data_IF_143169405344
#
_entry.id   IF_143169405344
#
_cell.length_a   1.000
_cell.length_b   1.000
_cell.length_c   1.000
_cell.angle_alpha   90.00
_cell.angle_beta   90.00
_cell.angle_gamma   90.00
#
_symmetry.space_group_name_H-M   'P 1'
#
loop_
_entity.id
_entity.type
_entity.pdbx_description
1 polymer ?
#
# COMPACT_ATOMS: atom_id res chain seq x y z
N UNK A 1 6.24 -15.13 -11.93
CA UNK A 1 5.35 -14.25 -13.72
C UNK A 1 5.24 -13.01 -12.66
N UNK A 2 4.44 -12.40 -12.20
CA UNK A 2 4.05 -11.10 -11.66
C UNK A 2 5.39 -9.95 -11.80
N UNK A 3 6.21 -10.11 -11.08
CA UNK A 3 7.51 -9.81 -11.72
C UNK A 3 8.55 -9.07 -12.78
N UNK A 4 7.69 -10.45 -13.70
CA UNK A 4 8.60 -10.47 -15.32
C UNK A 4 7.73 -9.37 -15.82
N UNK A 5 6.13 -9.36 -15.91
CA UNK A 5 5.43 -8.42 -16.36
C UNK A 5 5.53 -7.13 -16.02
N UNK A 6 5.86 -6.89 -14.40
CA UNK A 6 6.33 -5.33 -13.92
C UNK A 6 7.50 -4.91 -14.69
N UNK A 7 8.44 -6.02 -14.29
CA UNK A 7 9.65 -5.63 -14.91
C UNK A 7 9.62 -4.94 -16.43
N UNK A 8 9.06 -5.62 -17.27
CA UNK A 8 9.20 -5.19 -18.87
C UNK A 8 8.26 -4.36 -18.88
N UNK A 9 6.73 -4.07 -18.58
CA UNK A 9 5.95 -2.75 -18.55
C UNK A 9 6.76 -1.65 -17.93
N UNK A 10 7.98 -1.70 -16.82
CA UNK A 10 8.53 -0.27 -16.04
C UNK A 10 9.59 -0.17 -17.69
N UNK A 11 10.19 -1.98 -17.87
CA UNK A 11 11.15 -1.24 -19.35
C UNK A 11 10.97 -0.33 -20.35
N UNK A 12 9.60 -0.91 -20.72
CA UNK A 12 9.14 0.13 -22.02
C UNK A 12 8.67 1.74 -21.73
N UNK A 13 8.26 1.94 -20.74
CA UNK A 13 8.09 2.99 -20.00
C UNK A 13 9.35 3.73 -19.93
N UNK A 14 10.34 3.27 -19.33
CA UNK A 14 11.78 3.65 -19.33
C UNK A 14 12.79 3.86 -20.70
N UNK A 15 12.02 3.29 -21.73
CA UNK A 15 12.90 3.15 -23.05
C UNK A 15 12.25 4.56 -24.05
N UNK A 16 11.31 4.94 -23.59
CA UNK A 16 10.28 5.77 -24.16
C UNK A 16 10.93 7.14 -24.25
N UNK A 17 11.44 7.95 -23.52
CA UNK A 17 11.74 9.34 -23.48
C UNK A 17 12.78 9.35 -24.22
N UNK A 18 13.47 8.12 -24.63
CA UNK A 18 14.75 8.65 -25.57
C UNK A 18 14.80 8.06 -26.88
N UNK A 19 13.62 6.82 -27.00
CA UNK A 19 13.11 6.68 -28.36
C UNK A 19 12.68 8.09 -28.74
N UNK A 20 11.64 9.19 -28.09
CA UNK A 20 11.04 9.97 -28.09
C UNK A 20 12.06 11.19 -28.39
N UNK A 21 13.20 11.17 -27.76
CA UNK A 21 14.10 12.41 -28.19
C UNK A 21 14.67 12.24 -29.09
N UNK A 22 14.90 10.89 -29.67
CA UNK A 22 15.54 10.46 -31.17
C UNK A 22 14.70 10.20 -32.73
N UNK A 23 13.22 10.98 -32.32
CA UNK A 23 12.15 11.84 -32.98
C UNK A 23 12.18 13.03 -33.08
N UNK A 24 12.78 13.49 -32.18
CA UNK A 24 12.90 15.05 -31.80
C UNK A 24 14.09 15.31 -32.71
N UNK A 25 15.15 14.89 -32.41
CA UNK A 25 16.50 15.33 -33.03
C UNK A 25 16.90 15.00 -34.64
N UNK A 26 15.67 14.24 -35.43
CA UNK A 26 15.32 13.85 -36.45
C UNK A 26 14.47 14.92 -37.08
N UNK A 27 13.38 15.87 -36.40
CA UNK A 27 12.77 16.45 -36.70
C UNK A 27 13.59 17.79 -36.64
N UNK A 28 14.53 17.55 -35.83
CA UNK A 28 15.07 18.93 -35.94
C UNK A 28 16.71 19.36 -37.11
N UNK A 29 16.59 17.99 -37.04
CA UNK A 29 17.76 17.89 -37.84
C UNK A 29 17.20 17.98 -39.41
N UNK A 30 16.07 17.61 -39.87
CA UNK A 30 15.17 18.06 -40.99
C UNK A 30 15.31 19.36 -41.36
N UNK A 31 14.20 20.04 -40.27
CA UNK A 31 14.19 21.45 -40.09
C UNK A 31 15.68 23.11 -40.13
N UNK A 32 16.48 22.38 -39.86
CA UNK A 32 17.92 22.74 -39.80
C UNK A 32 18.22 22.77 -41.65
N UNK A 33 18.71 21.28 -41.69
CA UNK A 33 18.58 21.20 -43.34
C UNK A 33 17.68 21.76 -44.02
N UNK A 34 16.59 22.26 -44.12
CA UNK A 34 15.22 22.71 -44.92
C UNK A 34 15.90 24.55 -44.74
N UNK A 35 16.12 24.89 -43.82
CA UNK A 35 16.84 26.25 -43.58
C UNK A 35 17.84 26.29 -43.75
N UNK A 36 19.26 25.83 -43.88
CA UNK A 36 20.35 25.91 -44.47
C UNK A 36 20.00 25.95 -45.96
N UNK A 37 19.02 24.98 -46.58
CA UNK A 37 19.46 25.54 -47.88
C UNK A 37 18.34 26.09 -48.39
N UNK A 38 17.66 27.22 -47.37
CA UNK A 38 17.13 28.35 -48.05
C UNK A 38 17.86 29.22 -47.82
N UNK A 39 18.51 29.74 -46.90
CA UNK A 39 19.66 30.48 -46.46
C UNK A 39 20.48 30.35 -47.36
N UNK A 40 21.33 29.11 -47.81
CA UNK A 40 22.30 28.85 -49.15
C UNK A 40 21.57 29.39 -50.81
N UNK A 41 20.41 29.24 -50.71
CA UNK A 41 20.35 29.33 -52.05
C UNK A 41 19.55 30.73 -51.76
N UNK A 42 19.23 31.44 -51.19
CA UNK A 42 19.07 32.97 -51.07
C UNK A 42 19.82 33.90 -51.24
N UNK A 43 21.01 33.16 -51.17
CA UNK A 43 22.41 34.60 -51.22
C UNK A 43 23.29 33.73 -52.58
N UNK A 44 22.19 32.99 -53.92
CA UNK A 44 23.11 32.77 -54.94
C UNK A 44 22.30 33.48 -56.12
N UNK A 45 23.06 33.55 -56.99
CA UNK A 45 22.76 34.67 -57.86
C UNK A 45 21.39 34.44 -58.79
N UNK A 46 20.71 35.43 -59.03
CA UNK A 46 19.33 34.94 -59.73
C UNK A 46 19.95 34.58 -61.07
N UNK A 47 19.25 33.16 -60.97
CA UNK A 47 19.46 32.04 -62.04
C UNK A 47 20.30 30.59 -62.05
N UNK A 48 21.42 30.93 -61.22
CA UNK A 48 22.38 29.67 -60.81
C UNK A 48 21.58 28.52 -60.65
N UNK A 49 21.85 27.68 -61.66
CA UNK A 49 21.69 26.78 -61.65
C UNK A 49 22.59 25.59 -60.72
N UNK A 50 22.25 24.72 -59.29
CA UNK A 50 23.20 24.00 -58.79
C UNK A 50 23.37 22.55 -59.74
N UNK A 51 24.50 22.08 -60.14
CA UNK A 51 24.54 20.65 -60.59
C UNK A 51 23.77 19.79 -59.87
N UNK A 52 23.71 18.80 -60.45
CA UNK A 52 23.03 17.37 -59.15
C UNK A 52 24.08 16.71 -58.59
N UNK A 53 23.68 16.64 -57.49
CA UNK A 53 24.99 15.91 -56.01
C UNK A 53 26.25 16.84 -56.18
N UNK A 54 25.55 18.60 -56.08
CA UNK A 54 26.37 19.48 -55.73
C UNK A 54 26.35 19.58 -53.65
N UNK A 55 26.88 19.14 -53.07
CA UNK A 55 26.93 18.96 -51.70
C UNK A 55 27.35 20.47 -51.17
N UNK A 56 26.89 20.50 -49.81
CA UNK A 56 27.11 22.11 -49.07
C UNK A 56 28.35 22.73 -48.47
N UNK A 57 29.16 21.01 -48.92
CA UNK A 57 30.64 21.68 -48.88
C UNK A 57 31.00 22.72 -50.01
N UNK A 58 30.82 21.69 -51.32
CA UNK A 58 31.17 22.31 -52.39
C UNK A 58 30.43 23.76 -52.70
N UNK A 59 29.52 24.05 -52.74
CA UNK A 59 28.38 25.49 -52.29
C UNK A 59 29.80 26.35 -51.69
N UNK A 60 29.71 26.01 -49.77
CA UNK A 60 30.40 27.03 -48.93
C UNK A 60 31.78 26.91 -49.28
N UNK A 61 33.03 26.32 -50.62
CA UNK A 61 34.11 26.26 -51.11
C UNK A 61 34.06 27.45 -52.15
N UNK A 62 32.62 27.96 -52.79
CA UNK A 62 32.79 28.94 -53.39
C UNK A 62 32.16 30.18 -53.14
N UNK A 63 31.61 30.17 -51.91
CA UNK A 63 30.79 31.59 -51.26
C UNK A 63 32.33 32.68 -50.69
N UNK A 64 32.17 33.69 -51.44
CA UNK A 64 33.03 34.74 -51.07
C UNK A 64 33.38 35.08 -49.65
N UNK A 65 32.54 34.53 -48.04
CA UNK A 65 32.42 35.03 -47.10
C UNK A 65 32.26 33.50 -46.39
N UNK A 66 32.70 32.72 -46.80
CA UNK A 66 32.83 31.34 -45.98
C UNK A 66 33.11 31.29 -44.67
N UNK A 67 34.24 32.17 -44.11
CA UNK A 67 34.24 31.91 -42.74
C UNK A 67 33.10 32.58 -41.96
N UNK A 68 32.53 33.29 -42.37
CA UNK A 68 31.30 34.61 -41.57
C UNK A 68 29.96 33.57 -41.29
N UNK A 69 30.20 32.50 -42.40
CA UNK A 69 28.74 31.41 -42.51
C UNK A 69 29.12 30.51 -42.08
N UNK A 70 30.43 30.12 -41.74
CA UNK A 70 30.35 29.06 -41.11
C UNK A 70 30.75 29.33 -39.79
N UNK A 71 30.61 30.75 -39.02
CA UNK A 71 30.33 30.80 -37.47
C UNK A 71 29.43 31.02 -37.42
N UNK A 72 28.07 31.17 -37.92
CA UNK A 72 26.78 31.33 -37.72
C UNK A 72 26.21 29.82 -37.81
N UNK A 73 26.72 28.88 -37.93
CA UNK A 73 26.17 27.86 -37.79
C UNK A 73 26.78 27.00 -36.65
N UNK A 74 25.86 26.48 -35.93
CA UNK A 74 26.31 25.61 -34.89
C UNK A 74 27.41 24.63 -35.45
N UNK A 75 28.26 24.24 -34.03
CA UNK A 75 29.55 22.94 -34.79
C UNK A 75 29.00 21.87 -34.93
N UNK A 76 27.43 21.47 -33.86
CA UNK A 76 26.74 20.34 -34.22
C UNK A 76 26.25 19.80 -35.47
N UNK A 77 25.94 20.92 -36.07
CA UNK A 77 25.25 20.52 -37.44
C UNK A 77 25.46 21.49 -38.79
N UNK A 78 27.18 22.04 -38.31
CA UNK A 78 27.77 22.06 -39.75
C UNK A 78 28.35 20.48 -40.51
N UNK A 79 28.25 19.41 -40.28
CA UNK A 79 28.69 18.64 -40.44
C UNK A 79 27.54 17.90 -40.99
N UNK A 80 26.33 18.29 -40.47
CA UNK A 80 24.98 17.60 -41.55
C UNK A 80 24.74 18.79 -42.79
N UNK A 81 25.37 20.10 -42.75
CA UNK A 81 24.85 21.31 -43.44
C UNK A 81 26.24 20.32 -44.82
N UNK A 82 27.22 20.06 -44.49
CA UNK A 82 28.16 20.08 -45.28
C UNK A 82 27.88 18.54 -46.19
N UNK A 83 27.36 17.53 -45.55
CA UNK A 83 27.40 16.33 -46.42
C UNK A 83 25.46 16.59 -46.93
N UNK A 84 24.88 17.73 -47.00
CA UNK A 84 23.72 17.88 -47.67
C UNK A 84 23.71 18.18 -49.49
N UNK A 85 22.79 17.33 -49.93
CA UNK A 85 23.16 17.75 -51.09
C UNK A 85 21.80 19.01 -51.22
N UNK A 86 22.12 20.03 -52.25
CA UNK A 86 21.97 20.98 -52.56
C UNK A 86 21.04 21.53 -53.96
N UNK A 87 21.02 20.18 -54.43
CA UNK A 87 20.48 19.94 -55.74
C UNK A 87 18.64 19.47 -55.36
N UNK A 88 18.59 18.77 -54.44
CA UNK A 88 17.48 18.97 -54.06
C UNK A 88 16.44 19.62 -52.80
N UNK A 89 15.67 20.53 -52.51
CA UNK A 89 15.33 20.88 -51.44
C UNK A 89 14.84 19.75 -50.83
N UNK A 90 15.64 19.58 -49.40
CA UNK A 90 15.53 18.78 -48.08
C UNK A 90 13.76 18.91 -47.94
N UNK A 91 13.19 18.01 -47.71
CA UNK A 91 12.37 17.57 -47.26
C UNK A 91 12.28 17.23 -45.63
N UNK A 92 10.80 16.80 -44.62
CA UNK A 92 10.69 16.03 -43.60
C UNK A 92 10.35 14.84 -43.95
N UNK A 93 11.43 14.29 -42.71
CA UNK A 93 11.59 12.49 -43.35
C UNK A 93 10.43 11.77 -43.08
N UNK A 94 8.99 12.18 -42.92
CA UNK A 94 7.69 12.00 -42.47
C UNK A 94 7.91 10.01 -42.15
N UNK A 95 8.18 9.49 -43.16
CA UNK A 95 7.88 7.87 -43.07
C UNK A 95 9.06 7.17 -41.78
N UNK A 96 9.86 8.42 -41.13
CA UNK A 96 11.02 7.84 -40.63
C UNK A 96 10.30 8.32 -39.14
N UNK A 97 9.54 9.46 -38.85
CA UNK A 97 8.98 9.65 -38.09
C UNK A 97 7.86 9.22 -37.43
N UNK A 98 7.05 8.48 -38.79
CA UNK A 98 6.10 7.38 -38.11
C UNK A 98 6.61 6.34 -38.03
N UNK A 99 7.61 5.55 -38.34
CA UNK A 99 8.74 4.63 -37.68
C UNK A 99 8.06 4.62 -36.21
N UNK A 100 8.96 5.68 -36.13
CA UNK A 100 9.25 6.14 -34.62
C UNK A 100 7.91 6.51 -33.56
N UNK A 101 7.20 7.17 -34.03
CA UNK A 101 5.73 6.96 -33.64
C UNK A 101 5.27 5.83 -33.25
N UNK A 102 4.69 4.82 -34.60
CA UNK A 102 4.34 3.73 -34.42
C UNK A 102 4.94 3.01 -33.28
N UNK A 103 6.26 3.04 -33.40
CA UNK A 103 7.06 1.79 -32.57
C UNK A 103 6.47 2.35 -31.00
N UNK A 104 6.76 4.03 -30.93
CA UNK A 104 6.48 4.24 -29.54
C UNK A 104 4.80 3.91 -29.08
N UNK A 105 3.91 3.80 -29.83
CA UNK A 105 2.51 3.75 -29.78
C UNK A 105 2.71 1.58 -29.44
N UNK A 106 3.36 0.94 -30.27
CA UNK A 106 3.82 -0.03 -30.44
C UNK A 106 4.12 -0.48 -28.76
N UNK A 107 5.13 0.31 -28.10
CA UNK A 107 5.71 0.19 -26.48
C UNK A 107 4.78 0.00 -25.71
N UNK A 108 4.24 1.09 -25.83
CA UNK A 108 3.34 2.16 -25.04
C UNK A 108 1.72 0.74 -24.74
N UNK A 109 1.33 0.55 -25.80
CA UNK A 109 0.44 -0.49 -25.98
C UNK A 109 0.58 -2.17 -25.10
N UNK A 110 1.69 -2.29 -25.66
CA UNK A 110 2.56 -3.62 -24.91
C UNK A 110 2.79 -3.36 -23.54
N UNK A 111 3.47 -2.56 -22.81
CA UNK A 111 3.37 -1.50 -21.31
C UNK A 111 2.19 -2.07 -21.00
N UNK A 112 0.54 -1.19 -21.28
CA UNK A 112 -0.51 -1.15 -20.58
C UNK A 112 -0.95 -2.35 -20.57
N UNK A 113 -0.49 -3.17 -21.48
CA UNK A 113 -1.15 -5.28 -21.81
C UNK A 113 -0.26 -5.45 -20.30
N UNK A 114 1.37 -5.31 -20.24
CA UNK A 114 2.37 -6.27 -19.17
C UNK A 114 1.68 -5.47 -18.06
N UNK A 115 1.34 -4.50 -18.11
CA UNK A 115 0.60 -3.78 -16.63
C UNK A 115 -0.66 -4.40 -16.22
N UNK A 116 -1.33 -4.65 -17.23
CA UNK A 116 -2.97 -4.83 -16.77
C UNK A 116 -2.75 -6.75 -16.57
N UNK A 117 -1.98 -7.39 -16.92
CA UNK A 117 -1.64 -8.96 -16.66
C UNK A 117 -1.30 -8.57 -15.07
N UNK A 118 0.04 -7.95 -15.19
CA UNK A 118 0.58 -7.50 -13.90
C UNK A 118 -0.53 -7.73 -12.58
N UNK A 119 -1.38 -6.83 -13.14
CA UNK A 119 -2.29 -5.90 -11.85
C UNK A 119 -3.58 -7.34 -11.58
N UNK A 120 -3.54 -8.24 -12.89
CA UNK A 120 -4.79 -9.15 -12.70
C UNK A 120 -4.18 -10.13 -11.97
N UNK A 121 -2.97 -10.88 -12.43
CA UNK A 121 -2.54 -12.20 -11.76
C UNK A 121 -2.48 -11.52 -10.47
N UNK A 122 -2.12 -10.36 -9.81
CA UNK A 122 -1.87 -9.57 -8.59
C UNK A 122 -2.64 -9.99 -7.67
N UNK A 123 -4.28 -9.39 -8.35
CA UNK A 123 -5.23 -8.98 -8.18
C UNK A 123 -5.91 -10.71 -7.40
N UNK A 124 -5.42 -11.74 -8.41
CA UNK A 124 -6.15 -13.38 -7.83
C UNK A 124 -5.21 -13.69 -7.14
N UNK A 125 -4.32 -13.52 -6.74
CA UNK A 125 -3.05 -14.13 -5.54
C UNK A 125 -3.37 -13.12 -4.31
N UNK A 126 -3.79 -12.21 -4.49
CA UNK A 126 -4.29 -11.56 -3.50
C UNK A 126 -5.54 -12.38 -2.84
N UNK A 127 -6.24 -12.01 -3.67
CA UNK A 127 -8.27 -12.55 -3.44
C UNK A 127 -7.68 -13.88 -2.88
N UNK A 128 -7.09 -14.85 -3.29
CA UNK A 128 -7.14 -16.79 -2.94
C UNK A 128 -6.91 -16.38 -2.05
N UNK A 129 -5.38 -15.86 -1.23
CA UNK A 129 -4.70 -16.02 0.14
C UNK A 129 -5.71 -15.39 1.44
N UNK A 130 -6.13 -14.01 0.64
CA UNK A 130 -7.29 -13.30 1.53
C UNK A 130 -8.63 -14.12 1.75
N UNK A 131 -9.27 -15.07 1.10
CA UNK A 131 -10.46 -15.98 1.07
C UNK A 131 -9.33 -16.83 1.92
N UNK A 132 -8.45 -17.54 1.87
CA UNK A 132 -7.93 -18.57 2.89
C UNK A 132 -7.64 -18.49 3.92
N UNK A 133 -7.25 -17.37 3.86
CA UNK A 133 -7.05 -16.69 5.19
C UNK A 133 -7.92 -16.83 6.13
N UNK A 134 -9.40 -15.89 5.83
CA UNK A 134 -10.75 -15.41 5.98
C UNK A 134 -11.12 -17.20 6.41
N UNK A 135 -11.35 -18.16 5.50
CA UNK A 135 -11.82 -19.24 5.69
C UNK A 135 -10.83 -20.02 6.47
N UNK A 136 -9.92 -20.10 6.81
CA UNK A 136 -9.37 -21.07 8.39
C UNK A 136 -9.19 -19.58 9.40
N UNK A 137 -9.61 -18.81 9.68
CA UNK A 137 -10.08 -18.06 10.74
C UNK A 137 -11.30 -18.33 11.04
N UNK A 138 -12.49 -18.37 10.05
CA UNK A 138 -13.97 -18.71 10.50
C UNK A 138 -14.16 -20.08 10.59
N UNK A 139 -13.12 -21.10 10.49
CA UNK A 139 -12.74 -22.88 10.93
C UNK A 139 -12.33 -22.69 12.00
N UNK A 140 -11.31 -21.68 12.56
CA UNK A 140 -10.78 -21.56 13.53
C UNK A 140 -11.46 -21.12 14.98
N UNK A 141 -12.05 -20.18 14.75
CA UNK A 141 -13.37 -19.66 15.57
C UNK A 141 -14.42 -20.99 16.40
N UNK A 142 -14.74 -21.30 15.44
CA UNK A 142 -15.10 -23.09 15.81
C UNK A 142 -14.95 -24.01 17.00
N UNK A 143 -13.31 -24.19 16.85
CA UNK A 143 -12.84 -24.90 17.07
C UNK A 143 -11.68 -24.56 18.31
N UNK A 144 -11.65 -23.15 18.59
CA UNK A 144 -11.40 -22.22 19.81
C UNK A 144 -11.89 -22.58 21.29
N UNK A 145 -11.74 -22.67 22.26
CA UNK A 145 -12.63 -22.89 23.62
C UNK A 145 -12.92 -21.56 23.94
N UNK A 146 -14.28 -22.11 24.63
CA UNK A 146 -15.15 -20.77 25.52
C UNK A 146 -13.95 -19.59 26.17
N UNK A 147 -12.95 -20.22 27.11
CA UNK A 147 -11.90 -19.72 27.70
C UNK A 147 -11.34 -18.90 26.81
N UNK A 148 -10.98 -18.66 25.56
CA UNK A 148 -10.32 -17.57 24.95
C UNK A 148 -11.31 -16.47 24.65
N UNK A 149 -12.83 -16.92 24.40
CA UNK A 149 -13.84 -15.90 24.12
C UNK A 149 -14.31 -14.81 25.35
N UNK A 150 -13.75 -15.60 26.52
CA UNK A 150 -14.44 -14.84 28.03
C UNK A 150 -13.48 -13.99 28.23
N UNK A 151 -11.91 -14.12 27.44
CA UNK A 151 -10.83 -13.13 27.79
C UNK A 151 -10.32 -11.73 26.67
N UNK A 152 -11.67 -12.27 25.61
CA UNK A 152 -10.91 -11.45 24.42
C UNK A 152 -12.46 -10.70 24.31
N UNK A 153 -12.58 -9.45 23.84
CA UNK A 153 -13.43 -8.73 23.13
C UNK A 153 -13.79 -9.02 21.74
N UNK A 154 -15.22 -9.61 21.76
CA UNK A 154 -15.53 -9.35 20.34
C UNK A 154 -15.38 -8.68 19.11
N UNK A 155 -15.23 -7.52 19.69
CA UNK A 155 -14.91 -6.21 18.88
C UNK A 155 -13.14 -6.95 18.30
N UNK A 156 -12.45 -7.05 19.14
CA UNK A 156 -10.97 -7.52 18.79
C UNK A 156 -10.95 -8.85 17.73
N UNK A 157 -11.67 -9.67 17.98
CA UNK A 157 -11.71 -10.77 17.67
C UNK A 157 -11.97 -10.46 15.89
N UNK A 158 -13.52 -10.16 15.90
CA UNK A 158 -13.72 -9.48 14.60
C UNK A 158 -12.32 -8.61 13.85
N UNK A 159 -12.16 -7.89 14.92
CA UNK A 159 -10.81 -6.91 13.80
C UNK A 159 -9.75 -7.31 13.12
N UNK A 160 -9.72 -8.79 14.09
CA UNK A 160 -8.49 -9.69 13.08
C UNK A 160 -8.93 -10.46 11.78
N UNK A 161 -9.89 -10.23 11.80
CA UNK A 161 -10.80 -11.68 10.65
C UNK A 161 -11.00 -10.33 9.28
N UNK A 162 -11.57 -9.32 10.11
CA UNK A 162 -11.81 -7.88 8.96
C UNK A 162 -10.21 -7.19 8.75
N UNK A 163 -10.18 -6.32 9.29
CA UNK A 163 -9.27 -5.46 9.48
C UNK A 163 -8.17 -5.69 8.75
N UNK A 164 -7.31 -7.05 9.96
CA UNK A 164 -5.87 -7.21 9.73
C UNK A 164 -5.87 -7.77 8.27
N UNK A 165 -6.98 -8.72 7.87
CA UNK A 165 -6.77 -9.19 7.19
C UNK A 165 -7.01 -8.47 5.77
N UNK A 166 -7.41 -7.52 6.02
CA UNK A 166 -7.43 -6.71 4.91
C UNK A 166 -6.18 -5.59 4.62
N UNK A 167 -5.85 -5.59 5.26
CA UNK A 167 -4.19 -4.56 5.53
C UNK A 167 -3.13 -5.73 5.29
N UNK A 168 -3.50 -6.97 5.27
CA UNK A 168 -2.94 -7.77 4.70
C UNK A 168 -2.97 -7.91 2.94
N UNK A 169 -4.00 -8.02 3.12
CA UNK A 169 -4.33 -7.96 1.20
C UNK A 169 -4.25 -7.08 0.67
N UNK A 170 -4.53 -5.68 0.82
CA UNK A 170 -3.93 -4.30 0.35
C UNK A 170 -2.62 -4.43 -0.06
N UNK A 171 -1.47 -4.46 1.24
CA UNK A 171 -0.29 -4.58 0.90
C UNK A 171 0.26 -5.77 0.09
N UNK A 172 -0.21 -7.26 0.29
CA UNK A 172 0.40 -7.64 -1.21
C UNK A 172 -0.39 -7.53 -2.32
N UNK A 173 -1.19 -6.82 -2.62
CA UNK A 173 -1.62 -6.04 -4.04
C UNK A 173 -1.18 -5.03 -4.22
N UNK A 174 -0.41 -4.15 -3.92
CA UNK A 174 -0.51 -2.84 -4.04
C UNK A 174 1.37 -2.40 -3.76
N UNK A 175 1.84 -2.75 -2.56
CA UNK A 175 3.35 -2.41 -2.61
C UNK A 175 4.32 -3.58 -2.88
N UNK A 176 3.74 -4.75 -2.93
CA UNK A 176 5.06 -5.69 -3.53
C UNK A 176 4.93 -5.60 -4.98
N UNK A 177 3.87 -5.35 -5.42
CA UNK A 177 4.00 -5.28 -6.80
C UNK A 177 4.76 -3.66 -7.27
N UNK A 178 4.85 -2.80 -6.50
CA UNK A 178 5.16 -1.44 -6.38
C UNK A 178 6.56 -1.41 -6.02
N UNK A 179 6.93 -2.03 -5.29
CA UNK A 179 8.80 -2.57 -4.50
C UNK A 179 9.60 -2.58 -6.36
N UNK A 180 9.34 -3.70 -6.64
CA UNK A 180 9.70 -4.48 -7.64
C UNK A 180 9.89 -3.62 -9.16
N UNK A 181 8.55 -2.70 -8.92
CA UNK A 181 8.35 -1.45 -10.46
C UNK A 181 9.30 -0.63 -9.70
N UNK A 182 8.91 0.02 -8.81
CA UNK A 182 10.34 1.24 -8.42
C UNK A 182 11.34 0.70 -8.54
N UNK A 183 11.47 -0.40 -7.85
CA UNK A 183 13.37 -0.48 -8.30
C UNK A 183 13.86 -0.96 -9.39
N UNK A 184 12.50 -1.40 -10.30
CA UNK A 184 13.24 -1.73 -11.51
C UNK A 184 13.48 -0.43 -12.41
N UNK A 185 12.54 1.25 -12.24
CA UNK A 185 12.07 2.11 -12.61
C UNK A 185 13.65 3.11 -12.51
N UNK A 186 13.91 3.21 -10.59
CA UNK A 186 15.24 4.04 -10.43
C UNK A 186 16.21 2.99 -11.03
N UNK A 187 16.86 2.07 -11.11
CA UNK A 187 17.83 1.38 -11.80
C UNK A 187 17.42 1.59 -13.20
N UNK A 188 16.74 1.39 -13.84
CA UNK A 188 16.45 1.20 -15.22
C UNK A 188 16.59 2.75 -15.84
N UNK A 189 16.46 4.19 -14.88
CA UNK A 189 16.16 5.61 -15.71
C UNK A 189 17.59 5.84 -14.93
N UNK A 190 18.28 5.43 -14.18
CA UNK A 190 19.99 5.78 -14.03
C UNK A 190 20.96 5.30 -14.81
N UNK A 191 20.57 4.04 -15.52
CA UNK A 191 21.06 3.09 -16.55
C UNK A 191 21.24 4.25 -17.87
N UNK A 192 19.40 4.22 -18.23
CA UNK A 192 19.52 5.33 -19.45
C UNK A 192 19.52 7.13 -19.36
N UNK A 193 19.93 7.20 -17.88
CA UNK A 193 20.86 8.96 -18.08
C UNK A 193 22.53 8.70 -18.30
N UNK A 194 22.80 7.89 -17.57
CA UNK A 194 24.12 8.06 -17.88
C UNK A 194 24.92 7.48 -18.91
N UNK A 195 23.75 6.53 -19.76
CA UNK A 195 23.46 5.89 -21.35
C UNK A 195 23.48 7.40 -22.45
N UNK A 196 22.77 8.78 -21.71
CA UNK A 196 22.62 9.64 -22.61
C UNK A 196 23.86 10.25 -22.31
N UNK A 197 23.75 10.81 -20.80
CA UNK A 197 25.00 11.94 -20.35
C UNK A 197 25.79 11.86 -18.94
N UNK A 198 26.91 11.66 -18.82
CA UNK A 198 27.22 10.91 -17.46
C UNK A 198 27.35 12.78 -16.67
N UNK A 199 27.43 13.72 -17.16
CA UNK A 199 27.59 15.12 -16.70
C UNK A 199 26.20 15.37 -16.45
N UNK A 200 25.23 15.43 -17.34
CA UNK A 200 23.84 15.92 -16.73
C UNK A 200 23.51 15.00 -15.43
N UNK A 201 23.97 13.20 -15.79
CA UNK A 201 23.18 12.71 -14.65
C UNK A 201 24.10 12.98 -13.36
N UNK A 202 25.10 13.26 -13.24
CA UNK A 202 25.64 13.85 -11.79
C UNK A 202 25.21 15.24 -11.47
N UNK A 203 24.62 15.98 -12.00
CA UNK A 203 24.07 17.15 -11.86
C UNK A 203 22.34 16.41 -10.72
N UNK A 204 21.61 15.84 -11.67
CA UNK A 204 20.26 14.99 -11.47
C UNK A 204 20.38 14.32 -10.31
N UNK A 205 21.66 13.58 -9.64
CA UNK A 205 21.90 12.65 -8.46
C UNK A 205 22.19 13.89 -7.67
N UNK A 206 22.65 15.33 -8.00
CA UNK A 206 22.93 15.80 -6.65
C UNK A 206 21.70 16.91 -6.35
N UNK A 207 20.75 16.87 -7.37
CA UNK A 207 19.18 17.42 -6.74
C UNK A 207 18.31 16.64 -6.00
N UNK A 208 18.73 15.25 -6.26
CA UNK A 208 18.03 14.32 -5.43
C UNK A 208 18.33 14.11 -3.56
N UNK A 209 19.61 14.50 -3.36
CA UNK A 209 19.74 14.63 -1.81
C UNK A 209 19.14 15.79 -1.49
N UNK A 210 18.73 16.61 -2.08
CA UNK A 210 18.50 18.40 -1.73
C UNK A 210 17.35 18.08 -1.66
N UNK A 211 16.82 17.60 -2.40
CA UNK A 211 15.16 17.45 -2.57
C UNK A 211 14.96 16.82 -1.03
N UNK A 212 14.94 15.40 -1.18
CA UNK A 212 14.87 14.70 0.28
C UNK A 212 15.76 15.54 1.53
N UNK A 213 16.84 15.70 1.73
CA UNK A 213 17.16 16.54 2.74
C UNK A 213 16.68 17.05 3.33
N UNK A 214 15.39 18.52 2.16
CA UNK A 214 14.91 19.36 2.80
C UNK A 214 13.32 18.78 3.05
N UNK A 215 12.94 17.67 2.52
CA UNK A 215 11.56 16.80 3.19
C UNK A 215 11.76 16.18 4.71
N UNK A 216 12.74 15.32 4.71
CA UNK A 216 13.65 15.33 6.04
C UNK A 216 13.40 16.20 6.83
N UNK A 217 14.08 17.13 6.73
CA UNK A 217 14.16 18.37 7.77
C UNK A 217 12.49 19.09 8.03
N UNK A 218 11.49 18.84 6.98
CA UNK A 218 10.61 19.22 7.23
C UNK A 218 9.55 18.39 7.91
N UNK A 219 10.16 17.24 7.41
CA UNK A 219 8.66 15.86 7.82
C UNK A 219 9.55 15.65 9.23
N UNK A 220 10.98 15.45 9.80
CA UNK A 220 11.07 14.97 11.08
C UNK A 220 11.51 16.47 11.99
N UNK A 221 12.05 17.51 11.81
CA UNK A 221 11.99 18.87 12.88
C UNK A 221 10.17 18.86 13.16
N UNK A 222 9.04 18.66 12.18
CA UNK A 222 8.19 19.74 12.50
C UNK A 222 6.49 19.02 12.20
N UNK A 223 6.62 18.40 11.27
CA UNK A 223 4.94 17.64 10.90
C UNK A 223 4.80 16.30 11.52
N UNK A 224 6.01 15.55 12.25
CA UNK A 224 5.69 14.38 12.43
C UNK A 224 5.59 14.77 14.06
N UNK A 225 5.91 15.46 14.66
CA UNK A 225 6.25 16.09 15.99
C UNK A 225 4.58 16.54 16.24
N UNK A 226 3.86 17.01 15.24
CA UNK A 226 2.38 17.69 15.24
C UNK A 226 1.42 16.58 15.19
N UNK A 227 1.78 15.67 13.97
CA UNK A 227 0.85 14.32 13.50
C UNK A 227 0.88 13.42 15.06
N UNK A 228 1.58 13.33 15.84
CA UNK A 228 1.48 12.73 17.04
C UNK A 228 1.08 13.62 18.07
N UNK A 229 1.20 15.07 18.30
CA UNK A 229 0.08 15.72 18.97
C UNK A 229 -1.28 15.75 18.51
N UNK A 230 -1.71 15.38 17.10
CA UNK A 230 -2.78 15.39 16.66
C UNK A 230 -3.44 14.23 16.94
N UNK A 231 -2.39 13.10 17.28
CA UNK A 231 -3.26 11.83 17.08
C UNK A 231 -3.67 11.44 18.94
N UNK A 232 -2.70 12.25 19.64
CA UNK A 232 -3.12 12.48 20.90
C UNK A 232 -4.32 12.60 21.63
N UNK A 233 -4.23 13.82 20.74
CA UNK A 233 -5.65 14.90 20.65
C UNK A 233 -6.77 14.66 20.30
N UNK A 234 -6.84 13.89 19.63
CA UNK A 234 -7.82 12.99 18.71
C UNK A 234 -8.41 11.65 19.74
N UNK A 235 -6.93 11.67 20.26
CA UNK A 235 -7.79 9.70 21.48
C UNK A 235 -8.20 10.61 22.61
N UNK A 236 -7.66 11.44 22.84
CA UNK A 236 -8.39 12.17 24.18
C UNK A 236 -10.12 12.61 23.80
N UNK A 237 -9.65 12.99 22.74
CA UNK A 237 -11.40 13.79 22.16
C UNK A 237 -12.22 12.39 21.90
N UNK A 238 -12.11 11.55 21.16
CA UNK A 238 -12.29 10.48 20.89
C UNK A 238 -13.57 9.64 22.26
N UNK A 239 -11.98 9.41 23.50
CA UNK A 239 -12.15 9.05 24.54
C UNK A 239 -13.26 9.73 25.67
N UNK A 240 -13.54 11.24 25.63
CA UNK A 240 -14.75 11.92 26.16
C UNK A 240 -15.81 11.98 25.26
N UNK A 241 -15.99 11.64 23.71
CA UNK A 241 -17.18 11.43 23.20
C UNK A 241 -17.50 10.03 24.04
N UNK A 242 -16.82 9.00 23.97
CA UNK A 242 -17.40 7.91 24.34
C UNK A 242 -17.64 7.53 25.89
N UNK A 243 -17.04 8.15 26.61
CA UNK A 243 -17.32 8.36 27.87
C UNK A 243 -18.51 9.13 28.21
N UNK A 244 -18.93 10.51 27.47
CA UNK A 244 -20.34 11.07 27.68
C UNK A 244 -21.66 10.72 26.87
N UNK A 245 -21.00 9.40 26.05
CA UNK A 245 -22.61 8.77 25.21
C UNK A 245 -22.26 7.55 26.45
N UNK A 246 -21.43 7.32 26.64
CA UNK A 246 -21.92 5.87 27.63
C UNK A 246 -21.75 6.21 28.74
N UNK A 247 -21.94 7.53 29.37
CA UNK A 247 -22.12 8.04 30.49
C UNK A 247 -23.30 9.16 30.15
N UNK A 248 -24.39 8.73 29.62
CA UNK A 248 -25.10 10.06 28.76
C UNK A 248 -26.32 10.40 29.91
N UNK A 249 -26.85 9.42 30.38
CA UNK A 249 -27.61 9.49 31.76
C UNK A 249 -27.16 10.20 32.58
N UNK A 250 -26.23 9.52 33.41
CA UNK A 250 -25.23 10.35 34.47
C UNK A 250 -25.16 11.65 34.52
N UNK A 251 -24.69 12.06 32.91
CA UNK A 251 -23.89 13.20 32.84
C UNK A 251 -25.35 14.25 32.43
N UNK A 252 -26.38 13.50 32.60
CA UNK A 252 -27.64 14.66 32.23
C UNK A 252 -28.35 14.45 33.81
N UNK A 253 -28.56 13.51 34.89
CA UNK A 253 -28.65 13.44 35.92
C UNK A 253 -27.68 14.31 36.66
N UNK A 254 -26.80 14.33 37.04
CA UNK A 254 -25.96 15.90 36.76
C UNK A 254 -25.84 17.26 36.71
N UNK A 255 -26.23 17.40 35.56
CA UNK A 255 -26.34 18.76 35.22
C UNK A 255 -25.01 18.79 34.54
N UNK A 256 -24.36 18.46 33.79
CA UNK A 256 -22.94 18.10 33.81
C UNK A 256 -22.60 18.52 32.40
N UNK A 257 -23.28 19.31 31.57
CA UNK A 257 -23.57 19.36 29.75
C UNK A 257 -22.44 20.33 29.50
N UNK A 258 -22.65 21.25 30.30
CA UNK A 258 -22.09 22.73 30.48
C UNK A 258 -20.33 22.38 30.22
N UNK A 259 -20.05 21.74 31.26
CA UNK A 259 -18.63 21.03 31.68
C UNK A 259 -18.16 20.46 30.65
N UNK A 260 -19.17 19.39 30.28
CA UNK A 260 -18.88 18.28 29.16
C UNK A 260 -18.25 19.08 28.37
N UNK A 261 -19.13 19.80 27.28
CA UNK A 261 -19.09 21.05 25.95
C UNK A 261 -17.75 21.95 26.41
N UNK A 262 -17.75 22.45 27.80
CA UNK A 262 -16.49 23.24 27.80
C UNK A 262 -15.02 22.42 27.26
N UNK A 263 -15.42 21.20 27.98
CA UNK A 263 -13.97 20.20 28.37
C UNK A 263 -13.63 19.56 26.03
N UNK A 264 -14.79 19.06 25.97
CA UNK A 264 -14.90 19.25 24.56
C UNK A 264 -14.29 20.03 23.76
N UNK A 265 -15.03 21.41 23.79
CA UNK A 265 -14.01 22.54 23.08
C UNK A 265 -12.67 22.82 23.24
N UNK A 266 -12.57 22.64 24.16
CA UNK A 266 -10.66 23.16 24.85
C UNK A 266 -10.04 21.91 24.08
N UNK A 267 -10.43 20.60 23.95
CA UNK A 267 -9.48 19.50 23.80
C UNK A 267 -9.73 19.70 21.89
N UNK A 268 -11.13 19.83 21.19
CA UNK A 268 -11.50 20.54 20.19
C UNK A 268 -10.39 20.98 19.22
N UNK A 269 -10.01 22.42 20.01
CA UNK A 269 -9.33 23.68 19.57
C UNK A 269 -8.19 23.47 19.57
N UNK A 270 -7.37 22.49 20.62
CA UNK A 270 -6.33 22.00 20.51
C UNK A 270 -5.83 20.84 19.64
N UNK A 271 -6.63 20.67 19.43
CA UNK A 271 -6.73 19.28 18.16
C UNK A 271 -7.02 19.91 16.65
N UNK A 272 -7.72 21.14 16.77
CA UNK A 272 -7.29 21.66 15.01
C UNK A 272 -6.40 23.01 15.15
N UNK A 273 -5.66 23.07 16.28
CA UNK A 273 -4.38 23.63 15.83
C UNK A 273 -3.21 22.62 15.58
N UNK A 274 -3.44 21.76 16.19
CA UNK A 274 -2.12 20.53 15.77
C UNK A 274 -2.46 20.11 14.17
N UNK A 275 -3.55 19.59 13.86
CA UNK A 275 -3.97 19.29 12.87
C UNK A 275 -3.91 20.03 11.98
N UNK A 276 -4.06 21.69 12.23
CA UNK A 276 -3.95 22.70 11.30
C UNK A 276 -2.36 22.54 10.83
N UNK A 277 -1.33 22.83 12.01
CA UNK A 277 0.29 23.09 11.91
C UNK A 277 0.94 21.69 10.94
N UNK A 278 0.18 20.47 11.76
CA UNK A 278 0.47 18.96 10.82
C UNK A 278 0.17 18.92 9.39
N UNK A 279 -1.23 19.61 9.25
CA UNK A 279 -1.00 19.37 7.49
C UNK A 279 -0.51 20.42 6.76
N UNK A 280 -0.83 21.76 7.54
CA UNK A 280 -0.01 22.84 6.47
C UNK A 280 1.45 22.41 6.54
N UNK A 281 2.34 21.80 7.48
CA UNK A 281 3.54 21.63 7.71
C UNK A 281 3.26 20.24 6.42
N UNK A 282 2.86 19.10 6.02
CA UNK A 282 2.58 18.34 5.37
C UNK A 282 2.15 19.06 3.55
N UNK A 283 1.44 19.80 3.70
CA UNK A 283 0.64 19.94 2.47
C UNK A 283 1.91 20.80 1.92
N UNK A 284 3.01 21.53 2.58
CA UNK A 284 4.13 21.67 1.86
C UNK A 284 5.41 21.18 1.09
N UNK A 285 4.95 19.93 1.52
CA UNK A 285 5.95 18.46 1.06
C UNK A 285 5.72 18.82 -0.54
N UNK A 286 4.78 19.03 -1.13
CA UNK A 286 4.75 19.12 -2.78
C UNK A 286 5.10 19.90 -3.88
N UNK A 287 4.73 21.30 -3.31
CA UNK A 287 5.05 22.45 -3.79
C UNK A 287 6.26 23.09 -3.67
N UNK A 288 6.93 22.32 -2.34
CA UNK A 288 8.77 22.28 -2.25
C UNK A 288 9.41 21.69 -3.39
N UNK A 289 8.69 20.07 -3.29
CA UNK A 289 9.14 19.34 -4.15
C UNK A 289 9.08 19.34 -5.72
N UNK A 290 7.94 20.10 -6.19
CA UNK A 290 8.01 20.95 -7.17
C UNK A 290 8.97 21.80 -7.75
N UNK A 291 9.01 23.01 -6.51
CA UNK A 291 10.05 23.94 -6.59
C UNK A 291 11.37 23.79 -7.04
N UNK A 292 11.59 22.25 -5.81
CA UNK A 292 13.00 22.12 -5.91
C UNK A 292 13.26 21.01 -7.88
N UNK A 293 12.11 20.19 -8.18
CA UNK A 293 12.20 20.02 -9.62
C UNK A 293 11.73 20.86 -10.92
N UNK A 294 11.63 22.29 -10.34
CA UNK A 294 11.79 23.18 -11.96
C UNK A 294 12.95 24.09 -11.37
N UNK A 295 13.91 24.12 -9.86
CA UNK A 295 15.41 24.22 -10.06
C UNK A 295 15.82 23.36 -10.91
N UNK A 296 15.59 21.91 -10.71
CA UNK A 296 16.21 21.14 -11.39
C UNK A 296 16.42 21.08 -12.76
N UNK A 297 14.85 21.33 -13.22
CA UNK A 297 14.70 21.22 -14.72
C UNK A 297 15.48 22.64 -15.88
N UNK A 298 15.32 24.22 -14.88
CA UNK A 298 16.18 25.24 -15.09
C UNK A 298 17.74 24.67 -15.05
N UNK A 299 18.41 24.24 -14.20
CA UNK A 299 19.62 23.72 -13.90
C UNK A 299 19.97 23.22 -15.50
N UNK A 300 19.40 21.82 -15.78
CA UNK A 300 19.00 20.70 -16.59
C UNK A 300 18.78 21.10 -18.30
N UNK A 301 18.39 22.62 -17.99
CA UNK A 301 18.14 23.40 -19.59
C UNK A 301 18.95 23.87 -19.88
N UNK A 302 20.01 24.70 -18.64
CA UNK A 302 21.22 25.27 -19.44
C UNK A 302 22.03 24.47 -19.71
N UNK A 303 22.46 23.79 -18.55
CA UNK A 303 23.85 22.53 -18.83
C UNK A 303 23.42 22.02 -20.32
N UNK A 304 22.26 21.66 -20.10
CA UNK A 304 22.02 20.76 -22.04
C UNK A 304 22.01 21.58 -22.82
N UNK A 305 21.64 22.60 -22.76
CA UNK A 305 22.01 24.02 -24.09
C UNK A 305 23.38 24.31 -24.26
N UNK A 306 23.72 24.60 -23.01
CA UNK A 306 25.45 24.53 -23.39
C UNK A 306 25.95 23.23 -23.66
N UNK A 307 25.67 22.43 -23.62
CA UNK A 307 26.17 20.69 -24.06
C UNK A 307 25.75 20.73 -25.70
N UNK A 308 24.63 21.35 -25.66
CA UNK A 308 24.34 21.14 -27.14
C UNK A 308 24.67 22.20 -28.27
N UNK A 309 25.29 23.31 -27.60
CA UNK A 309 25.88 24.63 -28.65
C UNK A 309 27.49 23.64 -28.72
N UNK A 310 28.06 23.04 -27.95
CA UNK A 310 29.10 22.50 -28.15
C UNK A 310 29.30 20.91 -28.63
N UNK A 311 28.16 20.77 -29.23
CA UNK A 311 27.71 19.56 -29.85
C UNK A 311 27.57 17.88 -28.94
N UNK A 312 28.19 18.32 -28.21
CA UNK A 312 28.04 16.83 -27.43
C UNK A 312 26.83 16.20 -26.87
N UNK A 313 25.48 17.34 -26.87
CA UNK A 313 24.44 16.79 -27.12
C UNK A 313 23.38 16.97 -27.82
N UNK A 314 22.17 16.28 -28.56
CA UNK A 314 21.02 16.53 -29.18
C UNK A 314 19.98 16.98 -28.57
N UNK A 315 19.24 18.06 -29.15
CA UNK A 315 18.15 18.57 -28.46
C UNK A 315 17.15 17.51 -28.12
N UNK A 316 16.62 16.14 -28.86
CA UNK A 316 16.21 15.55 -27.96
C UNK A 316 16.97 14.59 -26.74
N UNK A 317 17.70 14.73 -26.86
CA UNK A 317 18.28 14.33 -25.42
C UNK A 317 18.36 15.08 -24.32
N UNK A 318 18.09 16.57 -24.10
CA UNK A 318 18.11 17.34 -23.19
C UNK A 318 16.55 16.92 -23.03
N UNK A 319 15.94 16.69 -24.05
CA UNK A 319 13.94 16.72 -24.05
C UNK A 319 13.99 15.00 -22.87
N UNK A 320 14.90 13.97 -23.52
CA UNK A 320 14.77 12.64 -22.37
C UNK A 320 15.22 12.83 -21.21
N UNK A 321 15.96 13.43 -21.20
CA UNK A 321 16.46 14.06 -19.74
C UNK A 321 15.76 14.64 -18.80
N UNK A 322 15.07 15.64 -19.41
CA UNK A 322 14.15 16.19 -18.88
C UNK A 322 12.75 15.51 -18.42
N UNK A 323 12.52 14.40 -18.94
CA UNK A 323 11.29 13.39 -18.56
C UNK A 323 11.77 12.35 -18.05
N UNK A 324 12.96 12.01 -17.81
CA UNK A 324 13.90 10.91 -16.67
C UNK A 324 13.93 11.68 -15.48
N UNK A 325 14.06 13.01 -15.18
CA UNK A 325 14.17 13.56 -13.37
C UNK A 325 12.63 14.13 -12.90
N UNK A 326 11.54 14.05 -14.01
CA UNK A 326 10.39 14.20 -13.60
C UNK A 326 9.71 12.45 -13.46
N UNK A 327 10.14 11.55 -13.88
CA UNK A 327 10.01 9.99 -13.53
C UNK A 327 11.25 9.73 -12.13
N UNK A 328 11.68 10.08 -12.59
CA UNK A 328 12.98 9.88 -11.17
C UNK A 328 12.50 10.38 -9.87
N UNK A 329 11.42 11.07 -9.62
CA UNK A 329 10.98 11.90 -8.42
C UNK A 329 10.01 10.85 -7.99
N UNK A 330 9.34 10.46 -8.84
CA UNK A 330 7.84 9.81 -8.26
C UNK A 330 8.39 8.26 -7.63
N UNK A 331 9.00 7.43 -7.82
CA UNK A 331 9.12 6.04 -6.73
C UNK A 331 9.90 6.55 -5.62
N UNK A 332 10.99 7.60 -5.30
CA UNK A 332 11.23 8.36 -4.13
C UNK A 332 10.64 8.53 -3.17
N UNK A 333 9.27 8.82 -3.47
CA UNK A 333 8.21 9.07 -2.70
C UNK A 333 7.25 7.72 -2.10
N UNK A 334 7.09 6.98 -3.30
CA UNK A 334 6.58 5.53 -3.02
C UNK A 334 7.31 5.10 -2.34
N UNK A 335 8.63 4.89 -2.49
CA UNK A 335 9.25 3.91 -1.81
C UNK A 335 9.42 4.51 -0.12
N UNK A 336 9.31 5.50 0.28
CA UNK A 336 8.72 6.22 1.82
C UNK A 336 8.27 5.66 2.36
N UNK A 337 7.12 5.48 1.75
CA UNK A 337 5.61 5.31 2.71
C UNK A 337 5.45 3.79 2.03
N UNK A 338 6.01 3.03 1.28
CA UNK A 338 6.33 1.45 1.53
C UNK A 338 6.23 1.04 2.95
N UNK A 339 7.90 1.72 3.53
CA UNK A 339 7.88 1.49 4.91
C UNK A 339 7.14 1.58 5.88
N UNK A 340 6.14 1.90 6.09
CA UNK A 340 5.28 2.45 6.96
C UNK A 340 3.96 1.40 6.98
N UNK A 341 3.65 0.86 5.77
CA UNK A 341 2.88 0.38 4.81
C UNK A 341 3.16 -1.65 5.30
N UNK A 342 4.69 -1.33 5.41
CA UNK A 342 5.24 -2.96 5.72
C UNK A 342 5.34 -3.15 7.05
N UNK A 343 5.23 -1.92 7.82
CA UNK A 343 5.40 -2.16 9.27
C UNK A 343 3.93 -2.29 10.09
N UNK A 344 3.01 -1.75 9.27
CA UNK A 344 1.66 -2.14 9.77
C UNK A 344 0.91 -3.55 9.21
N UNK A 345 1.53 -3.72 7.74
CA UNK A 345 1.13 -4.91 7.46
C UNK A 345 1.70 -6.60 8.49
N UNK A 346 2.76 -6.07 8.90
CA UNK A 346 3.70 -7.08 10.25
C UNK A 346 3.22 -7.30 10.87
N UNK A 347 2.44 -6.03 11.71
CA UNK A 347 2.14 -6.33 13.09
C UNK A 347 0.33 -6.57 13.03
N UNK A 348 -0.05 -6.94 11.75
CA UNK A 348 -1.49 -7.38 11.35
C UNK A 348 -1.23 -8.59 11.03
N UNK A 349 -0.23 -9.23 10.65
CA UNK A 349 0.38 -10.25 10.34
C UNK A 349 0.39 -10.99 11.70
N UNK A 350 0.92 -10.71 12.82
CA UNK A 350 1.59 -11.03 13.80
C UNK A 350 -0.03 -11.53 14.88
N UNK A 351 -0.65 -10.53 14.58
CA UNK A 351 -1.62 -10.90 15.27
C UNK A 351 -3.20 -11.87 14.76
N UNK A 352 -3.08 -12.27 13.44
CA UNK A 352 -3.76 -13.35 12.81
C UNK A 352 -3.34 -14.27 13.02
N UNK A 353 -1.52 -14.32 12.77
CA UNK A 353 -0.80 -15.93 13.05
C UNK A 353 -1.31 -16.29 14.44
N UNK A 354 -1.16 -15.12 15.64
CA UNK A 354 -1.45 -15.42 17.33
C UNK A 354 -2.65 -15.81 16.84
N UNK A 355 -3.48 -15.28 16.55
CA UNK A 355 -5.10 -16.08 16.38
C UNK A 355 -5.19 -17.73 15.96
N UNK A 356 -4.42 -17.95 14.91
CA UNK A 356 -4.58 -19.08 14.11
C UNK A 356 -3.78 -20.50 14.88
N UNK A 357 -2.77 -19.77 15.86
CA UNK A 357 -1.98 -20.85 16.58
C UNK A 357 -2.40 -20.76 18.22
N UNK A 358 -3.56 -19.75 18.36
CA UNK A 358 -4.47 -19.80 19.25
C UNK A 358 -4.40 -21.60 19.88
N UNK A 359 -4.64 -22.38 21.23
CA UNK A 359 -4.51 -23.65 21.77
C UNK A 359 -6.52 -24.10 21.05
N UNK A 360 -6.43 -24.92 20.29
CA UNK A 360 -7.71 -25.18 19.83
C UNK A 360 -8.38 -26.51 20.65
N UNK A 361 -9.73 -26.27 21.33
CA UNK A 361 -10.06 -27.49 21.97
C UNK A 361 -9.46 -29.04 21.64
N UNK A 362 -9.83 -29.38 23.05
CA UNK A 362 -8.43 -30.59 23.32
C UNK A 362 -9.56 -31.79 22.00
N UNK A 363 -8.81 -32.29 21.04
CA UNK A 363 -9.12 -33.00 20.02
C UNK A 363 -9.77 -34.60 20.75
N UNK A 364 -11.28 -35.20 20.76
CA UNK A 364 -11.98 -35.88 21.30
C UNK A 364 -11.47 -37.39 20.94
N UNK A 365 -10.81 -38.13 21.89
CA UNK A 365 -10.63 -39.54 22.28
C UNK A 365 -11.42 -39.93 20.98
N UNK A 366 -11.13 -41.33 20.05
CA UNK A 366 -11.77 -42.21 19.71
C UNK A 366 -12.86 -42.94 20.29
N UNK A 367 -12.88 -43.65 21.50
CA UNK A 367 -12.82 -44.49 22.40
C UNK A 367 -14.57 -44.07 23.62
N UNK A 368 -15.13 -42.75 23.02
CA UNK A 368 -15.72 -42.13 23.87
C UNK A 368 -17.09 -42.26 24.05
N UNK A 369 -17.38 -42.56 25.04
CA UNK A 369 -19.17 -43.30 25.51
C UNK A 369 -20.42 -42.66 24.53
N UNK A 370 -21.38 -43.13 24.17
CA UNK A 370 -22.62 -42.42 23.67
C UNK A 370 -23.78 -43.40 24.68
N UNK A 371 -24.68 -42.21 25.18
CA UNK A 371 -25.18 -42.72 25.82
C UNK A 371 -26.77 -43.30 24.78
N UNK A 372 -26.81 -44.29 24.54
CA UNK A 372 -28.57 -44.58 23.65
C UNK A 372 -29.71 -43.98 23.66
N UNK A 373 -29.88 -43.46 25.16
CA UNK A 373 -31.49 -43.50 26.24
C UNK A 373 -31.01 -42.93 26.97
N UNK A 374 -31.14 -41.40 26.97
CA UNK A 374 -30.79 -40.50 28.83
C UNK A 374 -32.24 -40.48 29.26
N UNK A 375 -32.05 -40.51 30.20
CA UNK A 375 -33.13 -40.86 31.62
C UNK A 375 -33.20 -39.55 32.01
N UNK A 376 -31.89 -38.96 31.78
CA UNK A 376 -31.78 -37.45 32.59
C UNK A 376 -31.40 -37.28 34.35
N UNK A 377 -30.66 -38.40 34.83
CA UNK A 377 -29.99 -38.45 36.37
C UNK A 377 -29.14 -37.50 35.99
N UNK A 378 -28.52 -36.59 36.57
CA UNK A 378 -27.49 -35.89 36.95
C UNK A 378 -26.55 -36.06 38.56
N UNK A 379 -25.36 -36.28 38.21
CA UNK A 379 -24.66 -36.25 39.39
C UNK A 379 -23.43 -35.64 39.46
N UNK A 380 -23.36 -34.53 40.44
CA UNK A 380 -22.16 -33.87 40.46
C UNK A 380 -21.47 -34.50 41.54
N UNK A 381 -19.88 -35.28 41.74
CA UNK A 381 -19.23 -35.98 42.60
C UNK A 381 -17.90 -35.27 42.92
N UNK A 382 -17.83 -34.61 44.71
CA UNK A 382 -17.17 -33.93 45.11
C UNK A 382 -16.07 -32.88 44.37
N UNK A 383 -17.15 -31.70 43.26
CA UNK A 383 -16.44 -30.95 41.98
C UNK A 383 -15.82 -30.00 42.44
N UNK A 384 -14.38 -29.75 42.30
CA UNK A 384 -13.84 -28.66 41.90
C UNK A 384 -13.11 -27.87 40.84
N UNK A 385 -13.74 -26.61 40.58
CA UNK A 385 -13.73 -25.85 39.26
C UNK A 385 -13.36 -24.69 40.01
N UNK A 386 -12.07 -23.69 38.95
CA UNK A 386 -11.91 -22.01 38.62
C UNK A 386 -11.30 -22.02 37.64
N UNK A 387 -11.76 -21.30 37.46
CA UNK A 387 -11.56 -20.34 35.86
C UNK A 387 -9.76 -19.98 35.48
N UNK A 388 -9.18 -19.48 36.94
CA UNK A 388 -8.10 -19.39 36.84
C UNK A 388 -7.52 -20.53 37.78
N UNK A 389 -6.52 -21.06 38.00
CA UNK A 389 -5.64 -21.89 38.73
C UNK A 389 -5.69 -21.54 40.40
N UNK A 390 -5.21 -19.97 40.19
CA UNK A 390 -5.39 -19.36 42.10
C UNK A 390 -6.89 -18.99 42.38
N UNK A 391 -7.83 -19.51 42.00
CA UNK A 391 -9.37 -19.11 42.32
C UNK A 391 -10.32 -20.03 41.83
N UNK A 392 -10.34 -20.39 43.11
CA UNK A 392 -11.22 -21.80 43.00
C UNK A 392 -12.50 -21.20 43.49
N UNK A 393 -13.57 -21.44 42.51
CA UNK A 393 -14.98 -20.95 42.61
C UNK A 393 -16.27 -21.94 42.99
N UNK A 394 -15.87 -23.41 42.63
CA UNK A 394 -16.62 -24.52 42.97
C UNK A 394 -15.71 -25.72 44.10
N UNK A 395 -16.22 -25.66 45.23
CA UNK A 395 -15.05 -25.95 46.02
C UNK A 395 -15.83 -27.33 46.99
N UNK A 396 -16.10 -28.43 46.11
CA UNK A 396 -16.35 -29.70 46.34
C UNK A 396 -17.65 -30.10 46.77
N UNK A 397 -18.44 -29.57 45.07
CA UNK A 397 -20.12 -29.68 44.89
C UNK A 397 -20.23 -31.22 45.16
N UNK A 398 -21.39 -31.56 45.69
CA UNK A 398 -21.86 -33.15 45.58
C UNK A 398 -23.43 -33.14 45.38
N UNK A 399 -23.90 -33.44 44.64
CA UNK A 399 -25.33 -33.45 44.51
C UNK A 399 -25.57 -34.49 43.66
N UNK A 400 -26.97 -35.43 43.75
CA UNK A 400 -27.42 -35.97 42.86
C UNK A 400 -29.71 -35.47 42.49
N UNK A 401 -29.36 -35.74 41.35
CA UNK A 401 -30.55 -35.19 40.74
C UNK A 401 -31.32 -36.29 39.62
N UNK A 402 -32.80 -36.61 40.66
CA UNK A 402 -33.40 -37.60 39.87
C UNK A 402 -34.28 -37.32 38.31
N UNK A 403 -34.09 -38.16 37.56
CA UNK A 403 -34.95 -37.99 36.48
C UNK A 403 -36.53 -37.52 36.59
N UNK A 404 -36.69 -36.22 35.64
CA UNK A 404 -37.95 -35.08 36.02
C UNK A 404 -38.29 -34.47 37.20
N UNK A 405 -37.08 -34.68 38.20
CA UNK A 405 -36.65 -33.56 39.16
C UNK A 405 -36.71 -32.50 38.93
N UNK A 406 -37.29 -31.34 39.08
CA UNK A 406 -37.47 -29.58 39.11
C UNK A 406 -36.14 -29.43 40.31
N UNK A 407 -35.20 -28.43 40.04
CA UNK A 407 -34.22 -28.16 40.84
C UNK A 407 -33.85 -26.52 40.79
N UNK A 408 -34.02 -25.91 41.75
CA UNK A 408 -33.61 -24.55 41.98
C UNK A 408 -32.25 -24.34 42.77
N UNK A 409 -31.48 -23.57 42.23
CA UNK A 409 -30.31 -23.36 42.81
C UNK A 409 -30.01 -21.68 43.11
N UNK A 410 -29.91 -21.67 43.93
CA UNK A 410 -30.50 -20.44 44.90
C UNK A 410 -29.11 -19.67 45.28
N UNK A 411 -28.73 -18.57 45.59
CA UNK A 411 -27.22 -18.00 46.12
C UNK A 411 -27.48 -16.58 45.52
N UNK A 412 -26.16 -16.15 46.63
CA UNK A 412 -26.17 -14.58 45.90
C UNK A 412 -25.23 -14.02 44.63
N UNK A 413 -24.86 -13.10 43.67
CA UNK A 413 -24.25 -12.66 43.07
C UNK A 413 -22.86 -13.38 43.03
N UNK A 414 -22.37 -13.81 42.50
CA UNK A 414 -20.95 -14.67 42.71
C UNK A 414 -20.77 -16.16 42.97
N UNK A 415 -21.74 -16.87 43.68
CA UNK A 415 -21.95 -17.98 44.16
C UNK A 415 -21.51 -19.18 43.30
N UNK A 416 -21.16 -18.91 41.92
CA UNK A 416 -20.98 -19.89 41.09
C UNK A 416 -22.32 -20.78 40.52
N UNK A 417 -23.24 -20.00 40.37
CA UNK A 417 -24.73 -20.78 39.71
C UNK A 417 -24.64 -20.79 38.19
N UNK A 418 -24.10 -19.72 37.81
CA UNK A 418 -23.77 -19.82 35.89
C UNK A 418 -22.25 -20.54 35.77
N UNK A 419 -21.90 -20.43 36.25
CA UNK A 419 -20.59 -21.97 36.39
C UNK A 419 -21.03 -22.88 36.51
N UNK A 420 -21.98 -23.38 37.17
CA UNK A 420 -22.15 -25.30 37.32
C UNK A 420 -23.50 -25.44 35.74
N UNK A 421 -23.92 -23.83 35.39
CA UNK A 421 -24.49 -24.62 34.04
C UNK A 421 -23.46 -24.21 32.60
N UNK A 422 -22.68 -24.03 33.39
CA UNK A 422 -21.12 -23.85 32.13
C UNK A 422 -20.50 -25.46 32.27
N UNK A 423 -20.25 -25.91 33.48
CA UNK A 423 -20.11 -27.02 33.76
C UNK A 423 -20.60 -28.51 33.51
N UNK A 424 -22.05 -28.22 33.21
CA UNK A 424 -22.78 -29.28 32.63
C UNK A 424 -23.19 -29.27 31.37
N UNK A 425 -23.07 -27.75 30.45
CA UNK A 425 -22.27 -27.99 29.34
C UNK A 425 -21.14 -28.33 28.62
N UNK A 426 -20.05 -28.45 29.36
CA UNK A 426 -18.79 -29.04 29.26
C UNK A 426 -18.15 -27.92 28.63
N UNK A 427 -18.41 -26.65 28.71
CA UNK A 427 -17.72 -25.72 28.23
C UNK A 427 -16.26 -25.37 28.70
N UNK A 428 -16.34 -26.36 29.96
CA UNK A 428 -14.86 -25.88 31.05
C UNK A 428 -14.54 -27.81 31.27
N UNK A 429 -13.49 -27.74 31.30
CA UNK A 429 -12.92 -29.16 31.73
C UNK A 429 -13.18 -28.78 33.33
N UNK A 430 -13.27 -29.81 34.81
CA UNK A 430 -13.47 -29.20 35.47
C UNK A 430 -11.83 -29.43 36.47
N UNK A 431 -11.42 -29.33 37.76
CA UNK A 431 -10.00 -29.26 37.81
C UNK A 431 -9.79 -30.90 38.76
N UNK A 432 -10.93 -31.16 39.44
CA UNK A 432 -11.42 -32.61 40.48
C UNK A 432 -12.43 -32.55 40.63
N UNK A 433 -12.81 -34.28 40.67
CA UNK A 433 -14.43 -34.43 41.14
C UNK A 433 -14.69 -34.96 39.43
N UNK A 434 -15.99 -35.61 39.23
CA UNK A 434 -16.58 -36.01 38.27
C UNK A 434 -18.24 -35.66 37.98
N UNK A 435 -18.19 -35.40 36.98
CA UNK A 435 -20.15 -34.99 36.36
C UNK A 435 -20.76 -35.92 35.82
N UNK A 436 -21.72 -36.52 36.10
CA UNK A 436 -22.40 -37.44 35.80
C UNK A 436 -23.76 -37.56 35.19
N UNK A 437 -23.93 -38.19 33.80
CA UNK A 437 -25.49 -37.95 33.35
C UNK A 437 -25.59 -39.70 33.30
N UNK A 438 -26.52 -40.11 34.40
CA UNK A 438 -26.98 -41.74 34.07
C UNK A 438 -26.07 -42.38 34.27
N UNK A 439 -24.96 -42.04 35.54
CA UNK A 439 -23.91 -42.76 35.84
C UNK A 439 -22.34 -42.92 35.22
N UNK A 440 -22.97 -42.20 33.32
CA UNK A 440 -21.47 -41.77 32.81
C UNK A 440 -21.16 -40.34 32.88
N UNK A 441 -19.55 -40.46 33.15
CA UNK A 441 -19.04 -38.91 33.38
C UNK A 441 -18.75 -38.39 31.75
N UNK A 442 -19.29 -37.06 32.18
CA UNK A 442 -19.54 -36.30 30.80
C UNK A 442 -18.00 -35.97 30.07
N UNK A 443 -17.13 -36.51 31.08
CA UNK A 443 -15.62 -36.11 30.00
C UNK A 443 -15.13 -37.65 29.39
N UNK A 444 -16.03 -38.58 29.74
CA UNK A 444 -15.80 -39.84 28.78
C UNK A 444 -16.61 -39.58 27.71
N UNK A 445 -17.48 -38.11 27.41
CA UNK A 445 -18.31 -38.70 26.09
C UNK A 445 -17.61 -37.46 25.21
N UNK A 446 -18.53 -37.22 23.95
CA UNK A 446 -18.40 -36.19 23.12
C UNK A 446 -19.08 -35.06 23.58
N UNK A 447 -18.59 -33.93 23.56
CA UNK A 447 -19.12 -32.65 23.88
C UNK A 447 -20.50 -32.46 23.12
N UNK A 448 -20.28 -32.93 22.01
CA UNK A 448 -21.43 -32.86 20.67
C UNK A 448 -22.81 -33.73 21.37
N UNK A 449 -22.36 -34.87 22.16
CA UNK A 449 -23.32 -35.64 22.57
C UNK A 449 -23.94 -35.09 23.91
N UNK A 450 -22.86 -34.66 24.54
CA UNK A 450 -23.51 -33.80 26.15
C UNK A 450 -23.71 -33.04 25.66
N UNK A 451 -24.23 -31.69 24.80
CA UNK A 451 -24.38 -30.30 24.86
C UNK A 451 -26.06 -31.06 24.25
N UNK A 452 -26.25 -31.86 22.87
CA UNK A 452 -27.49 -32.21 22.73
C UNK A 452 -28.28 -32.73 23.41
N UNK A 453 -28.42 -33.11 24.58
CA UNK A 453 -28.74 -33.85 25.67
C UNK A 453 -29.63 -32.64 26.78
N UNK A 454 -29.40 -31.67 26.44
CA UNK A 454 -29.36 -30.22 27.49
C UNK A 454 -30.52 -29.09 26.19
N UNK A 455 -31.68 -28.81 26.88
CA UNK A 455 -32.06 -27.08 26.28
C UNK A 455 -31.44 -26.05 27.30
N UNK A 456 -31.06 -25.37 26.24
CA UNK A 456 -30.67 -24.21 27.60
C UNK A 456 -31.23 -22.91 26.83
N UNK A 457 -31.94 -22.19 28.02
CA UNK A 457 -32.31 -20.73 27.67
C UNK A 457 -31.91 -20.16 28.95
N UNK A 458 -30.94 -19.02 27.98
CA UNK A 458 -30.11 -17.93 28.65
C UNK A 458 -30.87 -16.97 29.03
N UNK A 459 -30.62 -15.82 29.89
CA UNK A 459 -31.18 -14.76 30.89
C UNK A 459 -31.02 -13.76 29.57
N UNK A 460 -29.86 -13.65 28.55
CA UNK A 460 -29.78 -12.94 27.51
C UNK A 460 -29.73 -13.58 26.67
N UNK A 461 -31.34 -13.80 25.95
CA UNK A 461 -31.77 -14.32 24.78
C UNK A 461 -30.84 -14.01 23.49
N UNK A 462 -30.23 -14.61 22.66
CA UNK A 462 -29.95 -14.11 21.69
C UNK A 462 -30.35 -15.24 20.27
N UNK A 463 -31.41 -14.49 19.02
CA UNK A 463 -31.97 -14.85 18.18
C UNK A 463 -30.87 -14.94 16.80
N UNK A 464 -31.06 -15.74 15.91
CA UNK A 464 -30.48 -15.61 14.60
C UNK A 464 -31.49 -14.72 13.40
N UNK A 465 -30.47 -13.73 13.26
CA UNK A 465 -31.45 -13.27 11.96
C UNK A 465 -31.60 -14.14 11.10
N UNK A 466 -33.27 -14.64 10.90
CA UNK A 466 -33.87 -15.16 10.12
C UNK A 466 -35.46 -15.48 10.73
N UNK A 467 -35.94 -16.53 9.61
CA UNK A 467 -37.53 -16.72 10.51
C UNK A 467 -37.22 -18.12 10.77
#
# INVERSE_FOLDING_TARGET
MVAIFAVGSTTFAIVSPKILGGATNQIVEDYVSMKAYETITSKLPNGASLPAGTTGADVLKRLPNKSEIESQIPSSQLDTIKKLDLSQRPSFHFDAIWRVVSLLIGLYILSAIFRYIQTWLMTQVTQTVTFRMRRQLSEKINRLPLSYFDKQTYGEVLSRVTNDVDTISQTLNQSLSQVVSSTVMVLGILVMMFSISWQMSLVALLVLPLAGGVVTLIAAKSSQKQFLRQQTQLGELNGHIEEMYSGHQVMRVFNGQKKSLAKFSRVNDQLQESAWKAQFLSGLIYPIMNFIGNIGYVIMAILGGWLAINGRLKIGDIQAFIQYIDQFNQPLVQVANIANVLQSTAAAAERVFEFLDEPEEQVEGKDLVKLAHVKGEVEFDNVVFGYQPDKTIIKGLSAHIKPGQRVAIVGPTGAGKTTLVNLLMRFYEINSGAIKIDGVNIADMKRSDVRQMFGMVLQDTWLFNGT
#
